data_IF_154806368217
#
_entry.id   IF_154806368217
#
_cell.length_a   1.000
_cell.length_b   1.000
_cell.length_c   1.000
_cell.angle_alpha   90.00
_cell.angle_beta   90.00
_cell.angle_gamma   90.00
#
_symmetry.space_group_name_H-M   'P 1'
#
loop_
_entity.id
_entity.type
_entity.pdbx_description
1 polymer ?
#
# COMPACT_ATOMS: atom_id res chain seq x y z
N UNK A 1 -15.55 -2.35 -2.00
CA UNK A 1 -15.57 -0.43 -2.64
C UNK A 1 -13.89 -1.17 -2.70
N UNK A 2 -13.25 -0.39 -4.02
CA UNK A 2 -11.66 -0.27 -4.38
C UNK A 2 -11.57 1.22 -2.58
N UNK A 3 -10.14 1.01 -2.24
CA UNK A 3 -9.51 2.13 -2.10
C UNK A 3 -7.92 2.35 -2.51
N UNK A 4 -7.53 3.51 -2.62
CA UNK A 4 -5.56 3.44 -2.83
C UNK A 4 -5.42 4.02 -2.02
N UNK A 5 -4.55 3.41 -1.32
CA UNK A 5 -3.38 4.23 -0.23
C UNK A 5 -2.35 4.85 -1.11
N UNK A 6 -1.83 5.58 -0.97
CA UNK A 6 -1.43 7.00 -1.39
C UNK A 6 -0.13 7.18 -0.35
N UNK A 7 1.02 6.47 -0.20
CA UNK A 7 2.07 6.24 1.52
C UNK A 7 2.91 7.02 0.56
N UNK A 8 3.47 7.86 1.33
CA UNK A 8 4.88 8.51 1.23
C UNK A 8 5.59 8.28 2.62
N UNK A 9 6.82 8.02 2.52
CA UNK A 9 8.25 7.98 2.88
C UNK A 9 8.51 8.94 3.65
N UNK A 10 9.20 9.27 5.38
CA UNK A 10 9.71 10.06 5.68
C UNK A 10 11.03 10.35 5.02
N UNK A 11 11.52 11.61 5.09
CA UNK A 11 12.71 11.44 4.76
C UNK A 11 13.88 10.90 5.04
N UNK A 12 15.06 10.15 4.66
CA UNK A 12 15.88 9.28 4.63
C UNK A 12 15.84 7.99 5.68
N UNK A 13 14.49 7.84 5.42
CA UNK A 13 14.38 6.07 5.72
C UNK A 13 14.31 4.92 4.68
N UNK A 14 14.88 5.51 3.83
CA UNK A 14 15.39 4.30 2.94
C UNK A 14 15.95 2.98 3.45
N UNK A 15 16.67 2.83 4.19
CA UNK A 15 17.28 1.95 5.21
C UNK A 15 16.24 1.00 6.20
N UNK A 16 15.36 1.96 6.56
CA UNK A 16 14.37 1.27 7.15
C UNK A 16 13.02 0.70 6.23
N UNK A 17 13.09 1.13 5.02
CA UNK A 17 12.33 0.52 4.08
C UNK A 17 12.69 -0.83 3.52
N UNK A 18 13.59 -0.64 3.52
CA UNK A 18 14.54 -2.34 2.85
C UNK A 18 14.49 -2.63 3.93
N UNK A 19 14.88 -2.87 5.54
CA UNK A 19 14.97 -3.43 6.74
C UNK A 19 13.44 -4.33 6.74
N UNK A 20 12.13 -3.26 6.60
CA UNK A 20 11.03 -4.24 7.02
C UNK A 20 10.06 -4.59 5.73
N UNK A 21 10.77 -4.45 4.07
CA UNK A 21 10.73 -5.06 3.12
C UNK A 21 10.01 -6.24 2.80
N UNK A 22 10.31 -7.21 3.91
CA UNK A 22 10.38 -8.92 3.83
C UNK A 22 9.09 -9.12 4.69
N UNK A 23 8.63 -8.08 5.60
CA UNK A 23 7.45 -7.79 6.21
C UNK A 23 6.44 -7.47 6.15
N UNK A 24 6.40 -6.64 5.16
CA UNK A 24 5.67 -5.92 4.46
C UNK A 24 4.75 -7.08 3.51
N UNK A 25 6.12 -7.60 2.14
CA UNK A 25 5.78 -8.29 1.87
C UNK A 25 4.80 -9.57 1.99
N UNK A 26 5.58 -9.84 3.60
CA UNK A 26 4.36 -10.94 3.75
C UNK A 26 3.11 -10.60 4.26
N UNK A 27 2.73 -9.46 4.55
CA UNK A 27 1.50 -8.65 4.67
C UNK A 27 0.52 -9.18 3.76
N UNK A 28 1.21 -8.21 2.61
CA UNK A 28 0.79 -8.29 0.88
C UNK A 28 -0.07 -9.55 0.46
N UNK A 29 1.45 -10.68 0.64
CA UNK A 29 1.08 -11.76 0.58
C UNK A 29 -0.60 -12.83 1.07
N UNK A 30 -0.58 -12.33 2.49
CA UNK A 30 -1.71 -12.50 2.96
C UNK A 30 -2.98 -11.65 2.61
N UNK A 31 -3.03 -10.73 2.22
CA UNK A 31 -4.09 -9.67 1.71
C UNK A 31 -4.50 -10.33 0.14
N UNK A 32 -3.87 -10.92 -0.20
CA UNK A 32 -3.45 -11.48 -2.02
C UNK A 32 -4.74 -12.61 -1.83
N UNK A 33 -4.10 -13.09 -0.46
CA UNK A 33 -4.23 -14.90 -0.90
C UNK A 33 -5.95 -14.44 -0.75
N UNK A 34 -6.55 -13.82 0.09
CA UNK A 34 -7.69 -13.47 0.46
C UNK A 34 -8.53 -12.24 -0.85
N UNK A 35 -7.79 -12.25 -1.79
CA UNK A 35 -8.36 -11.65 -3.05
C UNK A 35 -8.73 -10.24 -1.99
N UNK A 36 -8.22 -9.89 -1.52
CA UNK A 36 -8.15 -8.14 -0.71
C UNK A 36 -6.92 -7.35 -1.19
N UNK A 37 -6.13 -7.68 -1.72
CA UNK A 37 -4.85 -6.86 -2.16
C UNK A 37 -5.29 -6.77 -4.20
N UNK A 38 -5.39 -5.69 -4.47
CA UNK A 38 -5.54 -5.62 -6.16
C UNK A 38 -4.00 -5.64 -6.71
N UNK A 39 -3.76 -5.15 -6.07
CA UNK A 39 -2.05 -4.42 -6.90
C UNK A 39 -1.38 -3.45 -5.79
N UNK A 40 -0.27 -3.86 -6.21
CA UNK A 40 0.73 -2.51 -4.99
C UNK A 40 2.01 -2.39 -6.05
N UNK A 41 2.90 -1.21 -5.41
CA UNK A 41 4.17 -1.57 -5.92
C UNK A 41 4.67 0.00 -5.39
N UNK A 42 5.95 0.22 -4.98
CA UNK A 42 6.37 1.34 -4.50
C UNK A 42 6.55 2.46 -5.70
N UNK A 43 6.12 3.68 -5.03
CA UNK A 43 7.04 4.83 -5.78
C UNK A 43 8.25 4.89 -5.85
N UNK A 44 9.07 5.63 -6.85
CA UNK A 44 10.46 5.86 -6.86
C UNK A 44 10.44 7.33 -7.05
N UNK A 45 11.86 7.62 -6.35
CA UNK A 45 12.33 8.96 -6.60
C UNK A 45 13.13 9.21 -8.32
N UNK A 46 13.58 10.44 -8.05
CA UNK A 46 14.75 10.58 -9.77
C UNK A 46 15.76 9.62 -9.45
N UNK A 47 16.30 8.91 -8.82
CA UNK A 47 17.25 7.82 -8.40
C UNK A 47 16.92 6.74 -8.85
N UNK A 48 15.60 6.42 -8.85
CA UNK A 48 15.43 4.70 -9.09
C UNK A 48 14.98 4.52 -7.53
N UNK A 49 15.18 4.81 -6.54
CA UNK A 49 15.16 4.51 -5.14
C UNK A 49 13.53 4.61 -4.60
N UNK A 50 12.68 3.56 -4.09
CA UNK A 50 11.65 3.55 -3.51
C UNK A 50 11.43 4.87 -2.83
N UNK A 51 10.58 5.66 -2.46
CA UNK A 51 10.21 6.88 -2.24
C UNK A 51 8.46 6.80 -1.12
N UNK A 52 8.27 5.13 -1.54
CA UNK A 52 6.34 5.29 -1.13
C UNK A 52 5.92 4.35 -1.77
N UNK A 53 4.56 4.30 -1.38
CA UNK A 53 4.12 3.18 -1.65
C UNK A 53 2.26 3.10 -2.46
N UNK A 54 1.85 2.80 -3.52
CA UNK A 54 0.84 2.47 -4.13
C UNK A 54 0.35 1.00 -3.46
N UNK A 55 -1.02 1.23 -2.99
CA UNK A 55 -1.32 0.21 -2.66
C UNK A 55 -2.92 -0.10 -3.07
N UNK A 56 -2.99 -1.03 -3.64
CA UNK A 56 -4.98 -0.70 -4.00
C UNK A 56 -5.57 -2.14 -3.72
N UNK A 57 -7.15 -1.85 -2.57
CA UNK A 57 -7.26 -2.98 -1.78
C UNK A 57 -8.85 -3.03 -1.87
N UNK A 58 -9.58 -3.87 -1.59
CA UNK A 58 -11.27 -3.74 -1.46
C UNK A 58 -11.88 -3.60 -0.39
N UNK A 59 -12.48 -3.07 0.61
CA UNK A 59 -12.66 -3.18 1.91
C UNK A 59 -14.66 -2.46 1.76
N UNK A 60 -15.12 -3.01 3.00
CA UNK A 60 -16.37 -2.15 2.95
C UNK A 60 -16.69 -1.27 3.24
N UNK A 61 -15.96 -0.57 3.84
CA UNK A 61 -16.34 1.06 4.13
C UNK A 61 -14.17 1.68 4.51
N UNK A 62 -14.27 2.71 4.60
CA UNK A 62 -13.18 3.57 4.67
C UNK A 62 -12.59 2.84 6.36
N UNK A 63 -13.33 3.15 7.16
CA UNK A 63 -12.56 2.67 8.43
C UNK A 63 -11.73 0.90 8.37
N UNK A 64 -12.81 0.25 7.64
CA UNK A 64 -11.97 -1.00 7.43
C UNK A 64 -10.77 -0.65 6.67
N UNK A 65 -10.73 0.03 5.41
CA UNK A 65 -9.54 0.27 5.03
C UNK A 65 -8.77 0.74 6.01
N UNK A 66 -9.06 1.65 6.55
CA UNK A 66 -7.61 2.33 7.38
C UNK A 66 -6.84 1.67 7.78
N UNK A 67 -7.86 0.61 8.62
CA UNK A 67 -7.22 -0.64 9.52
C UNK A 67 -6.12 -1.54 8.74
N UNK A 68 -6.96 -1.72 7.49
CA UNK A 68 -5.64 -2.00 6.61
C UNK A 68 -4.68 -1.98 6.75
N UNK A 69 -4.48 -0.54 6.11
CA UNK A 69 -3.65 0.40 5.84
C UNK A 69 -2.70 0.64 7.21
N UNK A 70 -3.25 0.70 8.67
CA UNK A 70 -2.46 0.85 10.01
C UNK A 70 -1.85 -1.01 10.22
N UNK A 71 -2.27 -1.68 9.53
CA UNK A 71 -1.73 -2.90 9.75
C UNK A 71 -0.08 -2.89 9.01
N UNK A 72 0.07 -2.81 8.01
CA UNK A 72 0.77 -2.84 6.87
C UNK A 72 2.50 -2.27 7.94
N UNK A 73 3.56 -2.91 8.01
CA UNK A 73 4.72 -3.52 8.82
C UNK A 73 5.30 -2.08 8.56
N UNK A 74 5.54 -1.60 7.42
CA UNK A 74 5.57 -0.43 7.32
C UNK A 74 5.26 0.62 7.79
N UNK A 75 3.78 0.71 8.31
CA UNK A 75 2.85 1.84 8.71
C UNK A 75 3.48 1.72 10.36
N UNK A 76 3.28 0.48 10.88
CA UNK A 76 3.98 -0.03 12.22
C UNK A 76 5.19 0.60 12.53
N UNK A 77 5.92 0.51 11.59
CA UNK A 77 7.70 0.98 12.01
C UNK A 77 7.79 2.47 11.86
N UNK A 78 6.55 2.89 11.46
CA UNK A 78 7.06 4.42 11.53
C UNK A 78 7.22 4.90 10.03
N UNK A 79 7.48 4.51 9.25
CA UNK A 79 8.63 4.58 7.55
C UNK A 79 7.57 5.72 7.11
N UNK A 80 6.16 6.14 6.97
CA UNK A 80 5.24 6.68 6.31
C UNK A 80 5.19 8.06 6.78
N UNK A 81 5.87 9.10 6.15
CA UNK A 81 5.50 10.64 6.17
C UNK A 81 3.66 10.87 6.86
N UNK A 82 3.30 10.26 5.69
CA UNK A 82 1.92 10.72 5.27
C UNK A 82 0.69 9.35 4.54
N UNK A 83 -0.46 8.67 4.64
CA UNK A 83 -0.84 8.26 4.35
C UNK A 83 -2.32 8.36 3.41
N UNK A 84 -2.59 8.65 2.53
CA UNK A 84 -3.95 9.25 2.25
C UNK A 84 -4.29 7.42 1.08
N UNK A 85 -5.68 7.72 2.09
CA UNK A 85 -6.80 7.08 2.08
C UNK A 85 -7.99 6.94 0.90
N UNK A 86 -7.93 6.69 -0.14
CA UNK A 86 -8.80 7.28 -1.20
C UNK A 86 -9.89 6.35 -2.06
N UNK A 87 -10.91 6.56 -1.80
CA UNK A 87 -12.05 5.53 -2.54
C UNK A 87 -11.66 5.53 -4.53
N UNK A 88 -11.63 4.55 -4.73
CA UNK A 88 -10.90 4.74 -6.07
C UNK A 88 -11.81 3.97 -6.65
N UNK A 89 -12.21 4.22 -8.00
CA UNK A 89 -13.11 3.42 -9.19
C UNK A 89 -11.92 2.39 -10.20
N UNK A 90 -11.62 1.42 -10.89
CA UNK A 90 -10.82 1.01 -11.47
C UNK A 90 -11.90 0.53 -12.50
N UNK A 91 -11.69 1.31 -13.54
CA UNK A 91 -12.14 1.75 -15.17
C UNK A 91 -11.88 1.01 -16.46
N UNK A 92 -10.35 1.08 -16.18
CA UNK A 92 -9.40 0.66 -17.11
C UNK A 92 -9.02 -0.43 -17.07
N UNK A 93 -8.96 -1.68 -17.66
CA UNK A 93 -7.76 -2.79 -17.21
C UNK A 93 -8.27 -3.81 -16.28
N UNK A 94 -9.60 -2.94 -15.71
CA UNK A 94 -10.10 -4.27 -14.72
C UNK A 94 -10.21 -5.48 -14.69
N UNK A 95 -9.79 -6.69 -14.27
CA UNK A 95 -9.61 -7.90 -14.44
C UNK A 95 -11.46 -8.64 -14.43
N UNK A 96 -11.94 -8.17 -13.04
CA UNK A 96 -13.44 -8.44 -13.74
C UNK A 96 -14.40 -7.89 -14.18
N UNK A 97 -14.30 -6.95 -15.40
CA UNK A 97 -14.63 -6.41 -16.02
C UNK A 97 -14.58 -7.02 -17.71
N UNK A 98 -13.64 -8.09 -17.72
CA UNK A 98 -12.98 -8.48 -19.04
C UNK A 98 -11.70 -8.66 -19.59
#
# INVERSE_FOLDING_TARGET
MLFAFICKDKPDHLQLRLDIRPDHVAYLKDLNATGTLKFAGPFLDDNGNPCGSLVVIDAADKPAAAAIAAGDPYAKAGLFAAVEIQPWNWVFNNPANG
#
